data_IF_103381196656
#
_entry.id   IF_103381196656
#
_cell.length_a   1.000
_cell.length_b   1.000
_cell.length_c   1.000
_cell.angle_alpha   90.00
_cell.angle_beta   90.00
_cell.angle_gamma   90.00
#
_symmetry.space_group_name_H-M   'P 1'
#
loop_
_entity.id
_entity.type
_entity.pdbx_description
1 polymer ?
#
# COMPACT_ATOMS: atom_id res chain seq x y z
N UNK A 1 -2.37 20.69 -23.49
CA UNK A 1 -3.79 20.79 -23.03
C UNK A 1 -3.51 19.48 -22.37
N UNK A 2 -3.48 19.70 -20.54
CA UNK A 2 -3.89 18.92 -19.45
C UNK A 2 -5.47 19.48 -19.77
N UNK A 3 -5.83 18.00 -20.00
CA UNK A 3 -6.96 17.80 -19.92
C UNK A 3 -7.78 17.30 -18.25
N UNK A 4 -8.59 18.59 -17.90
CA UNK A 4 -9.37 18.39 -16.80
C UNK A 4 -10.11 16.87 -17.05
N UNK A 5 -9.19 16.08 -16.04
CA UNK A 5 -10.17 14.79 -15.85
C UNK A 5 -10.78 14.93 -14.68
N UNK A 6 -12.39 15.50 -14.44
CA UNK A 6 -13.14 15.16 -13.04
C UNK A 6 -14.04 14.18 -13.55
N UNK A 7 -13.68 12.68 -12.68
CA UNK A 7 -14.76 11.49 -12.65
C UNK A 7 -15.78 11.99 -12.29
N UNK A 8 -16.92 11.78 -12.16
CA UNK A 8 -18.31 11.80 -11.44
C UNK A 8 -17.98 10.93 -10.28
N UNK A 9 -18.59 11.06 -8.98
CA UNK A 9 -18.35 10.27 -7.48
C UNK A 9 -18.48 8.61 -8.10
N UNK A 10 -18.26 7.97 -7.70
CA UNK A 10 -18.59 6.70 -7.93
C UNK A 10 -18.31 6.16 -9.14
N UNK A 11 -17.46 7.11 -9.92
CA UNK A 11 -17.31 6.28 -11.35
C UNK A 11 -16.10 5.14 -10.97
N UNK A 12 -16.81 3.70 -12.09
CA UNK A 12 -16.38 2.52 -12.27
C UNK A 12 -16.51 1.55 -11.00
N UNK A 13 -17.57 2.26 -10.02
CA UNK A 13 -17.58 0.85 -8.91
C UNK A 13 -18.93 -0.22 -9.43
N UNK A 14 -19.61 0.02 -10.76
CA UNK A 14 -20.09 -0.85 -10.61
C UNK A 14 -19.55 -1.81 -11.94
N UNK A 15 -18.42 -1.77 -12.52
CA UNK A 15 -17.40 -2.23 -13.34
C UNK A 15 -16.44 -3.24 -12.41
N UNK A 16 -16.34 -2.21 -11.71
CA UNK A 16 -14.96 -2.94 -9.90
C UNK A 16 -16.28 -3.98 -9.21
N UNK A 17 -17.33 -4.15 -9.35
CA UNK A 17 -18.14 -4.99 -8.29
C UNK A 17 -18.28 -6.41 -9.78
N UNK A 18 -18.44 -6.27 -10.97
CA UNK A 18 -18.57 -6.94 -11.67
C UNK A 18 -17.31 -8.22 -12.17
N UNK A 19 -15.87 -7.11 -12.15
CA UNK A 19 -14.63 -7.67 -12.12
C UNK A 19 -14.57 -8.63 -11.08
N UNK A 20 -14.44 -8.02 -9.56
CA UNK A 20 -14.43 -8.74 -8.79
C UNK A 20 -15.32 -10.33 -8.35
N UNK A 21 -16.41 -10.19 -8.96
CA UNK A 21 -17.61 -11.48 -9.06
C UNK A 21 -17.22 -12.22 -9.73
N UNK A 22 -16.04 -11.60 -11.05
CA UNK A 22 -15.21 -12.89 -11.80
C UNK A 22 -13.95 -13.22 -11.68
N UNK A 23 -13.25 -12.68 -10.26
CA UNK A 23 -12.11 -13.24 -9.84
C UNK A 23 -10.92 -11.88 -9.62
N UNK A 24 -11.41 -11.37 -10.36
CA UNK A 24 -10.41 -10.31 -10.45
C UNK A 24 -9.90 -9.25 -9.20
N UNK A 25 -10.38 -10.09 -8.24
CA UNK A 25 -10.13 -10.16 -6.69
C UNK A 25 -9.05 -8.99 -6.28
N UNK A 26 -7.95 -10.34 -6.58
CA UNK A 26 -6.44 -9.43 -6.68
C UNK A 26 -5.92 -8.06 -7.46
N UNK A 27 -6.24 -8.26 -8.78
CA UNK A 27 -5.67 -7.32 -9.48
C UNK A 27 -6.71 -5.98 -8.99
N UNK A 28 -8.06 -5.59 -8.59
CA UNK A 28 -8.22 -4.89 -7.97
C UNK A 28 -7.71 -3.85 -6.65
N UNK A 29 -7.52 -5.13 -6.05
CA UNK A 29 -6.58 -4.82 -4.49
C UNK A 29 -5.15 -4.29 -5.09
N UNK A 30 -4.32 -4.69 -5.99
CA UNK A 30 -3.29 -4.44 -6.35
C UNK A 30 -3.27 -2.83 -6.66
N UNK A 31 -4.64 -2.48 -7.48
CA UNK A 31 -4.72 -1.33 -8.24
C UNK A 31 -5.28 -0.38 -7.40
N UNK A 32 -5.92 -0.36 -6.25
CA UNK A 32 -6.40 0.21 -5.08
C UNK A 32 -4.92 0.45 -4.59
N UNK A 33 -3.92 -0.64 -4.20
CA UNK A 33 -3.19 -0.21 -3.15
C UNK A 33 -1.56 0.89 -3.78
N UNK A 34 -1.69 0.57 -5.25
CA UNK A 34 -1.31 1.49 -6.29
C UNK A 34 -1.32 2.96 -6.15
N UNK A 35 -2.80 2.84 -6.02
CA UNK A 35 -3.76 3.86 -5.89
C UNK A 35 -3.34 4.88 -4.67
N UNK A 36 -3.00 4.10 -3.64
CA UNK A 36 -3.24 4.79 -2.36
C UNK A 36 -1.95 5.38 -1.90
N UNK A 37 -0.60 4.69 -2.13
CA UNK A 37 0.49 4.75 -2.47
C UNK A 37 1.20 5.98 -2.83
N UNK A 38 0.36 5.97 -4.22
CA UNK A 38 0.67 6.97 -4.79
C UNK A 38 0.25 8.51 -4.53
N UNK A 39 -0.87 8.17 -3.45
CA UNK A 39 -1.28 9.49 -3.02
C UNK A 39 -0.49 9.81 -1.96
N UNK A 40 0.11 8.39 -0.33
CA UNK A 40 0.32 9.24 0.07
C UNK A 40 2.06 9.65 -0.37
N UNK A 41 2.61 8.99 -1.04
CA UNK A 41 3.99 9.56 -1.68
C UNK A 41 3.93 10.76 -2.52
N UNK A 42 2.62 11.42 -2.80
CA UNK A 42 2.63 12.65 -3.15
C UNK A 42 2.35 13.76 -2.21
N UNK A 43 1.71 13.65 -1.03
CA UNK A 43 1.47 14.13 0.14
C UNK A 43 2.60 14.34 1.03
N UNK A 44 3.26 13.43 0.84
CA UNK A 44 4.94 13.27 2.04
C UNK A 44 5.68 13.98 0.73
N UNK A 45 5.75 13.81 -0.44
CA UNK A 45 7.20 14.47 -1.30
C UNK A 45 6.61 15.94 -1.51
N UNK A 46 5.61 16.16 -1.53
CA UNK A 46 4.88 17.46 -2.30
C UNK A 46 5.33 17.32 -4.24
N UNK A 47 5.26 16.39 -4.25
CA UNK A 47 5.68 16.44 -5.84
C UNK A 47 4.71 15.84 -6.57
N UNK A 48 4.16 16.42 -7.87
CA UNK A 48 3.55 15.25 -8.58
C UNK A 48 4.00 14.81 -9.87
N UNK A 49 4.61 13.54 -9.81
CA UNK A 49 5.09 12.96 -11.63
C UNK A 49 4.10 12.01 -11.57
N UNK A 50 3.78 11.70 -13.52
CA UNK A 50 3.14 10.22 -13.29
C UNK A 50 4.03 9.03 -12.84
N UNK A 51 3.47 8.29 -13.06
CA UNK A 51 3.79 6.84 -11.91
C UNK A 51 3.28 5.98 -12.74
N UNK A 52 4.35 5.12 -13.57
CA UNK A 52 4.02 4.07 -14.02
C UNK A 52 2.99 2.72 -13.50
N UNK A 53 2.12 1.94 -13.67
CA UNK A 53 2.00 0.83 -12.89
C UNK A 53 2.60 -0.20 -13.85
N UNK A 54 3.32 -1.05 -12.98
CA UNK A 54 4.46 -2.38 -13.16
C UNK A 54 3.22 -3.42 -12.74
N UNK A 55 2.68 -4.36 -13.06
CA UNK A 55 2.47 -5.44 -12.78
C UNK A 55 3.39 -6.97 -12.70
N UNK A 56 3.67 -6.67 -11.26
CA UNK A 56 4.93 -7.97 -10.71
C UNK A 56 4.27 -8.87 -10.54
N UNK A 57 3.00 -10.21 -11.26
CA UNK A 57 2.72 -11.29 -11.39
C UNK A 57 1.68 -11.16 -12.18
N UNK A 58 1.94 -12.68 -12.70
CA UNK A 58 0.93 -13.10 -14.21
C UNK A 58 -0.18 -12.67 -14.02
N UNK A 59 -1.26 -13.05 -12.77
CA UNK A 59 -2.45 -12.32 -12.45
C UNK A 59 -3.11 -10.93 -12.60
N UNK A 60 -1.64 -10.15 -12.56
CA UNK A 60 -2.04 -8.63 -12.62
C UNK A 60 -1.64 -8.33 -14.07
N UNK A 61 -0.59 -9.20 -14.55
CA UNK A 61 -0.37 -9.23 -16.24
C UNK A 61 -1.59 -9.39 -16.77
N UNK A 62 -1.79 -10.24 -16.62
CA UNK A 62 -3.52 -10.87 -17.09
C UNK A 62 -4.61 -9.68 -17.35
N UNK A 63 -5.09 -9.38 -16.31
CA UNK A 63 -5.27 -8.73 -16.17
C UNK A 63 -5.47 -6.66 -16.51
N UNK A 64 -4.15 -6.63 -17.12
CA UNK A 64 -3.71 -5.52 -17.50
C UNK A 64 -4.09 -5.83 -19.15
N UNK A 65 -3.94 -7.16 -19.52
CA UNK A 65 -4.69 -7.58 -20.84
C UNK A 65 -6.27 -7.67 -21.08
N UNK A 66 -6.95 -7.48 -19.86
CA UNK A 66 -8.52 -7.64 -19.64
C UNK A 66 -9.10 -6.53 -20.10
N UNK A 67 -10.21 -6.05 -21.48
CA UNK A 67 -10.27 -5.11 -22.00
C UNK A 67 -11.62 -4.12 -20.64
N UNK A 68 -11.83 -5.07 -20.15
CA UNK A 68 -12.56 -4.61 -19.03
C UNK A 68 -12.03 -3.87 -17.86
N UNK A 69 -11.39 -4.22 -17.42
CA UNK A 69 -9.73 -3.72 -16.31
C UNK A 69 -9.22 -2.77 -16.80
N UNK A 70 -8.66 -3.19 -18.42
CA UNK A 70 -8.74 -1.29 -18.87
C UNK A 70 -9.52 -0.31 -19.21
N UNK A 71 -10.95 -0.84 -19.23
CA UNK A 71 -12.00 0.16 -19.10
C UNK A 71 -11.90 0.59 -17.98
N UNK A 72 -11.80 0.12 -16.75
CA UNK A 72 -11.61 0.46 -15.43
C UNK A 72 -10.62 1.49 -15.15
N UNK A 73 -9.74 1.02 -15.44
CA UNK A 73 -8.21 1.72 -15.13
C UNK A 73 -8.84 3.22 -16.16
N UNK A 74 -9.39 3.42 -17.45
CA UNK A 74 -9.32 4.60 -18.32
C UNK A 74 -10.74 5.52 -17.28
N UNK A 75 -12.00 4.70 -16.75
CA UNK A 75 -12.94 5.62 -15.53
C UNK A 75 -12.17 6.00 -14.19
N UNK A 76 -10.83 5.53 -13.83
CA UNK A 76 -10.48 6.17 -12.93
C UNK A 76 -9.34 7.32 -13.59
N UNK A 77 -9.25 7.33 -14.49
CA UNK A 77 -8.53 8.62 -14.80
C UNK A 77 -6.83 7.95 -15.08
N UNK A 78 -6.16 6.69 -15.32
CA UNK A 78 -5.54 6.07 -15.84
C UNK A 78 -5.50 6.42 -17.71
N UNK A 79 -3.56 6.65 -17.70
CA UNK A 79 -3.67 6.78 -18.99
C UNK A 79 -3.13 5.13 -19.65
N UNK A 80 -3.39 5.06 -20.98
CA UNK A 80 -2.66 3.79 -21.34
C UNK A 80 -1.33 4.16 -21.80
N UNK A 81 -0.71 3.14 -22.01
CA UNK A 81 0.73 3.57 -23.26
C UNK A 81 0.45 4.48 -24.14
N UNK A 82 1.31 5.45 -24.63
CA UNK A 82 1.30 6.48 -25.43
C UNK A 82 1.63 5.96 -26.55
N UNK A 83 2.59 5.25 -27.23
CA UNK A 83 3.32 4.31 -28.45
C UNK A 83 4.02 3.27 -27.88
N UNK A 84 4.37 2.35 -29.38
CA UNK A 84 5.23 1.17 -29.01
C UNK A 84 6.41 1.63 -27.88
N UNK A 85 7.13 2.88 -27.52
CA UNK A 85 7.90 3.28 -26.15
C UNK A 85 7.34 3.15 -25.00
N UNK A 86 6.31 2.88 -24.84
CA UNK A 86 5.58 2.75 -23.62
C UNK A 86 5.30 1.67 -23.45
N UNK A 87 5.76 0.64 -22.43
CA UNK A 87 4.65 -0.19 -22.03
C UNK A 87 3.58 -0.64 -21.13
N UNK A 88 3.83 0.84 -20.18
CA UNK A 88 3.17 0.72 -18.65
C UNK A 88 1.72 1.34 -19.13
N UNK A 89 0.82 1.11 -18.29
CA UNK A 89 -0.23 2.22 -18.07
C UNK A 89 0.49 3.50 -17.29
N UNK A 90 -0.08 4.07 -16.96
CA UNK A 90 0.23 5.50 -15.92
C UNK A 90 -0.83 6.41 -14.86
N UNK A 91 -0.71 6.41 -13.79
CA UNK A 91 -0.85 7.34 -12.92
C UNK A 91 -1.08 8.56 -13.66
N UNK A 92 -1.66 9.69 -13.88
CA UNK A 92 -0.91 10.94 -14.83
C UNK A 92 -0.77 11.94 -13.18
N UNK A 93 0.06 12.89 -13.47
CA UNK A 93 0.41 14.02 -12.27
C UNK A 93 -0.75 14.63 -11.89
N UNK A 94 -1.54 14.78 -13.10
CA UNK A 94 -2.80 15.33 -12.38
C UNK A 94 -3.17 15.31 -11.84
N UNK A 95 -3.56 13.87 -11.32
CA UNK A 95 -4.38 13.49 -10.35
C UNK A 95 -4.09 13.63 -9.24
N UNK A 96 -4.83 14.85 -8.39
CA UNK A 96 -4.92 15.04 -6.62
C UNK A 96 -4.36 13.90 -5.98
N UNK A 97 -3.76 13.94 -4.82
CA UNK A 97 -4.59 12.59 -3.96
C UNK A 97 -5.47 12.47 -3.31
N UNK A 98 -6.58 13.39 -3.18
CA UNK A 98 -7.96 12.95 -3.02
C UNK A 98 -8.77 12.45 -3.94
N UNK A 99 -8.08 12.57 -5.29
CA UNK A 99 -8.70 12.27 -6.54
C UNK A 99 -8.15 10.44 -6.42
N UNK A 100 -7.33 10.17 -5.92
CA UNK A 100 -6.33 8.62 -5.93
C UNK A 100 -7.17 8.31 -4.80
N UNK A 101 -7.21 8.90 -3.72
CA UNK A 101 -8.19 7.93 -2.86
C UNK A 101 -9.92 8.04 -2.92
N UNK A 102 -9.98 8.45 -3.80
CA UNK A 102 -11.44 8.41 -3.91
C UNK A 102 -11.79 7.37 -5.12
N UNK A 103 -10.47 7.39 -6.00
CA UNK A 103 -10.49 6.37 -7.39
C UNK A 103 -10.22 4.84 -6.55
N UNK A 104 -9.50 4.84 -5.46
CA UNK A 104 -9.23 3.79 -4.65
C UNK A 104 -10.12 3.23 -3.95
N UNK A 105 -11.06 4.51 -3.26
CA UNK A 105 -12.39 4.14 -2.35
C UNK A 105 -13.19 3.29 -3.41
N UNK A 106 -13.61 3.77 -4.90
CA UNK A 106 -14.98 3.71 -5.63
C UNK A 106 -14.09 1.67 -5.84
N UNK A 107 -13.40 1.45 -5.93
CA UNK A 107 -13.33 0.44 -6.56
C UNK A 107 -12.77 -1.23 -5.01
N UNK A 108 -12.64 -0.35 -3.87
CA UNK A 108 -12.74 -1.05 -2.79
C UNK A 108 -13.73 -1.71 -2.58
N UNK A 109 -13.45 -3.31 -2.46
CA UNK A 109 -14.68 -4.29 -2.18
C UNK A 109 -14.86 -4.03 -0.87
N UNK A 110 -15.36 -3.47 0.15
CA UNK A 110 -15.98 -3.88 1.59
C UNK A 110 -16.71 -4.99 1.55
N UNK A 111 -16.57 -6.02 2.09
CA UNK A 111 -17.43 -7.00 1.99
C UNK A 111 -18.77 -6.61 3.34
N UNK A 112 -19.42 -7.44 3.14
CA UNK A 112 -20.57 -6.64 4.07
C UNK A 112 -20.01 -6.99 5.75
N UNK A 113 -19.66 -5.68 6.37
CA UNK A 113 -19.34 -5.55 7.87
C UNK A 113 -19.19 -6.63 8.53
N UNK A 114 -18.78 -7.57 9.48
CA UNK A 114 -19.13 -8.63 9.83
C UNK A 114 -20.00 -7.96 10.95
N UNK A 115 -20.98 -8.24 11.27
CA UNK A 115 -22.06 -7.36 12.44
C UNK A 115 -21.98 -8.02 13.74
N UNK A 116 -21.02 -6.80 13.90
CA UNK A 116 -20.25 -6.71 15.51
C UNK A 116 -18.81 -6.08 16.05
N UNK A 117 -18.17 -5.27 14.73
CA UNK A 117 -17.50 -4.27 14.87
C UNK A 117 -17.56 -2.80 15.62
N UNK A 118 -18.63 -2.70 15.95
CA UNK A 118 -19.57 -1.90 17.57
C UNK A 118 -19.44 -2.01 18.28
N UNK A 119 -18.18 -2.88 19.25
CA UNK A 119 -18.09 -2.84 20.78
C UNK A 119 -17.29 -1.37 21.17
N UNK A 120 -18.39 -0.56 21.34
CA UNK A 120 -18.17 0.48 22.38
C UNK A 120 -17.08 0.88 23.21
N UNK A 121 -15.76 1.67 22.52
CA UNK A 121 -15.27 2.32 23.93
C UNK A 121 -16.04 2.56 25.02
N UNK A 122 -16.47 1.85 26.22
CA UNK A 122 -17.09 2.76 26.93
C UNK A 122 -15.99 3.01 27.98
N UNK A 123 -15.26 4.47 27.39
CA UNK A 123 -15.04 5.24 28.85
C UNK A 123 -15.81 5.67 29.93
N UNK A 124 -15.50 5.18 31.32
CA UNK A 124 -16.13 6.17 32.23
C UNK A 124 -15.20 7.03 32.30
N UNK A 125 -15.14 8.27 32.01
CA UNK A 125 -14.60 9.68 32.76
C UNK A 125 -14.35 9.69 34.51
N UNK A 126 -13.15 10.13 34.71
CA UNK A 126 -13.00 11.15 35.73
C UNK A 126 -13.35 10.46 37.17
N UNK A 127 -12.42 10.71 38.12
CA UNK A 127 -12.28 10.47 39.68
C UNK A 127 -13.11 11.58 40.61
N UNK A 128 -12.42 11.04 42.29
CA UNK A 128 -12.09 12.36 42.97
C UNK A 128 -11.19 11.45 44.13
N UNK A 129 -10.02 12.85 44.54
CA UNK A 129 -9.07 12.82 45.30
C UNK A 129 -9.03 11.76 46.72
N UNK A 130 -7.96 11.16 47.10
CA UNK A 130 -7.60 11.48 48.26
C UNK A 130 -7.54 10.61 49.33
N UNK A 131 -6.71 10.11 50.43
CA UNK A 131 -5.48 10.52 50.79
C UNK A 131 -4.13 9.08 51.08
N UNK A 132 -3.24 9.50 50.80
CA UNK A 132 -2.26 9.01 51.56
C UNK A 132 -2.26 8.21 53.19
N UNK A 133 -1.80 7.14 53.78
CA UNK A 133 0.13 7.25 54.62
C UNK A 133 0.35 5.99 54.03
N UNK A 134 2.34 6.46 53.63
CA UNK A 134 3.40 6.87 54.95
C UNK A 134 3.93 5.30 55.38
N UNK A 135 5.07 5.70 55.01
CA UNK A 135 5.91 4.76 55.41
C UNK A 135 6.51 3.26 55.27
N UNK A 136 8.15 2.75 54.78
CA UNK A 136 8.80 2.31 54.15
C UNK A 136 9.19 1.24 55.69
N UNK A 137 10.17 0.34 55.44
CA UNK A 137 11.88 0.69 55.08
C UNK A 137 12.05 -0.21 54.27
N UNK A 138 13.60 -0.24 54.07
CA UNK A 138 14.18 -0.70 52.74
C UNK A 138 15.27 -1.96 53.51
N UNK A 139 16.14 -2.29 52.71
CA UNK A 139 17.61 -3.04 52.53
C UNK A 139 16.84 -4.85 52.43
N UNK A 140 18.04 -5.70 51.63
CA UNK A 140 19.28 -5.07 51.01
C UNK A 140 19.17 -6.12 49.81
N UNK A 141 20.38 -5.38 48.86
CA UNK A 141 20.89 -6.17 48.40
C UNK A 141 21.38 -7.53 48.14
N UNK A 142 21.37 -8.75 47.09
CA UNK A 142 21.95 -9.57 46.84
C UNK A 142 21.81 -9.85 45.25
N UNK A 143 22.87 -9.88 44.60
CA UNK A 143 23.97 -10.82 43.41
C UNK A 143 23.03 -12.28 43.19
N UNK A 144 23.04 -12.24 42.01
CA UNK A 144 23.39 -13.07 41.41
C UNK A 144 23.53 -12.74 40.26
N UNK A 145 24.50 -13.21 38.94
CA UNK A 145 24.51 -12.88 37.43
C UNK A 145 24.15 -14.11 36.73
N UNK A 146 23.57 -13.95 35.83
CA UNK A 146 22.78 -14.53 34.93
C UNK A 146 23.67 -14.00 33.27
N UNK A 147 25.05 -14.72 33.12
CA UNK A 147 25.46 -14.79 31.72
C UNK A 147 24.06 -15.20 31.11
N UNK A 148 24.14 -14.34 29.56
CA UNK A 148 23.97 -15.28 28.56
C UNK A 148 24.35 -14.05 27.23
N UNK A 149 25.12 -14.52 26.26
CA UNK A 149 25.17 -14.04 25.14
C UNK A 149 25.18 -12.60 24.42
N UNK A 150 26.78 -12.34 24.41
CA UNK A 150 27.00 -11.04 23.29
C UNK A 150 26.30 -10.66 22.30
N UNK A 151 25.36 -10.36 21.59
CA UNK A 151 25.37 -9.43 19.94
C UNK A 151 26.66 -8.95 19.61
N UNK A 152 27.20 -10.26 18.85
CA UNK A 152 28.69 -10.13 17.80
C UNK A 152 27.94 -9.23 16.75
N UNK A 153 28.49 -8.41 15.91
CA UNK A 153 28.01 -7.71 14.71
C UNK A 153 29.19 -8.16 13.56
N UNK A 154 28.58 -7.75 12.35
CA UNK A 154 29.60 -7.61 11.01
C UNK A 154 30.11 -8.69 10.56
N UNK A 155 29.89 -9.24 9.31
CA UNK A 155 30.37 -9.62 8.26
C UNK A 155 30.16 -10.04 6.97
N UNK A 156 30.05 -8.92 6.11
CA UNK A 156 30.01 -8.69 4.86
C UNK A 156 31.11 -9.80 4.06
N UNK A 157 29.88 -10.84 3.29
CA UNK A 157 30.91 -12.12 2.35
C UNK A 157 30.18 -11.65 1.28
N UNK A 158 31.48 -10.98 0.15
CA UNK A 158 31.69 -10.76 -1.49
C UNK A 158 31.87 -12.00 -1.59
N UNK A 159 30.74 -12.77 -2.24
CA UNK A 159 31.16 -13.73 -3.46
C UNK A 159 31.50 -13.55 -4.62
N UNK A 160 33.06 -12.91 -4.79
CA UNK A 160 33.19 -13.02 -6.63
C UNK A 160 33.07 -14.55 -6.90
N UNK A 161 32.27 -14.30 -8.43
CA UNK A 161 32.38 -15.30 -9.01
C UNK A 161 33.39 -14.96 -10.12
N UNK A 162 34.39 -15.86 -10.78
CA UNK A 162 35.51 -15.48 -11.58
C UNK A 162 35.07 -15.56 -13.29
N UNK A 163 34.85 -15.27 -14.08
CA UNK A 163 34.49 -15.52 -15.56
C UNK A 163 36.02 -15.93 -16.02
N UNK A 164 36.21 -17.33 -16.08
CA UNK A 164 36.99 -17.95 -17.53
C UNK A 164 36.63 -17.86 -18.71
N UNK A 165 37.75 -16.53 -19.09
CA UNK A 165 37.54 -16.06 -20.71
C UNK A 165 38.34 -17.88 -21.25
N UNK A 166 37.38 -18.53 -21.88
CA UNK A 166 37.86 -19.43 -23.21
C UNK A 166 38.17 -18.80 -24.39
N UNK A 167 39.46 -18.85 -24.72
CA UNK A 167 40.13 -18.55 -26.13
C UNK A 167 39.75 -18.89 -27.41
N UNK A 168 39.07 -18.89 -28.32
CA UNK A 168 39.42 -20.06 -29.58
C UNK A 168 39.71 -19.00 -30.34
N UNK A 169 40.62 -19.80 -31.34
CA UNK A 169 41.95 -20.08 -32.52
C UNK A 169 41.33 -18.22 -33.67
#
# INVERSE_FOLDING_TARGET
LEGHWAPKEGSGQGLAHCLHQEGLAGPLRWLENCLKRTAGDREEDGVSHPVPLVPLSEENEDAMEDRRFQALLRQLGLRPPTSEQETFWRIPAALTPQQLRRAAASISYHGPDPPGSHLELLEPSQGPQGPSPELAPAAPCSQDEEEDEDPQPLGRRKRIRRVEEEEED
#
